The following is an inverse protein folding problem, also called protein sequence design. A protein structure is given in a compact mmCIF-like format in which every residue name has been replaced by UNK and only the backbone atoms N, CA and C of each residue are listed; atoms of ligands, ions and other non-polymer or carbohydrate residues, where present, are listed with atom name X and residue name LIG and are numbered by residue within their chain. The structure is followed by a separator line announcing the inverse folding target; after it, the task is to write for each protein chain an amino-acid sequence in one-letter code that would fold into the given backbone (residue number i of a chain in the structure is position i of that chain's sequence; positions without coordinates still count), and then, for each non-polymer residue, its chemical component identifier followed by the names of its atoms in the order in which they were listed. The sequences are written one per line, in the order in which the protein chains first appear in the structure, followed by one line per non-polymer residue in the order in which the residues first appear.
data_IF_258379767544
#
_entry.id   IF_258379767544
#
_cell.length_a   1.000
_cell.length_b   1.000
_cell.length_c   1.000
_cell.angle_alpha   90.00
_cell.angle_beta   90.00
_cell.angle_gamma   90.00
#
_symmetry.space_group_name_H-M   'P 1'
#
loop_
_entity.id
_entity.type
_entity.pdbx_description
1 polymer ?
#
# COMPACT_ATOMS: atom_id res chain seq x y z
N UNK A 1 -11.65 32.30 27.11
CA UNK A 1 -12.35 31.36 25.75
C UNK A 1 -11.58 31.37 25.03
N UNK A 2 -11.09 29.55 24.77
CA UNK A 2 -9.71 29.55 24.03
C UNK A 2 -10.65 27.32 23.53
N UNK A 3 -11.45 27.68 22.44
CA UNK A 3 -12.05 26.38 22.45
C UNK A 3 -11.35 25.69 21.37
N UNK A 4 -10.19 24.97 21.72
CA UNK A 4 -9.90 23.51 21.15
C UNK A 4 -9.09 23.04 22.11
N UNK A 5 -9.60 22.63 23.76
CA UNK A 5 -8.90 21.74 24.54
C UNK A 5 -9.87 20.38 24.58
N UNK A 6 -9.36 19.43 23.55
CA UNK A 6 -9.83 18.28 23.46
C UNK A 6 -9.17 17.21 22.84
N UNK A 7 -8.30 16.34 22.90
CA UNK A 7 -7.83 15.23 22.21
C UNK A 7 -6.54 15.58 21.90
N UNK A 8 -5.54 15.86 22.79
CA UNK A 8 -4.06 15.36 22.45
C UNK A 8 -3.85 14.27 23.99
N UNK A 9 -4.52 13.68 24.26
CA UNK A 9 -3.59 12.44 24.98
C UNK A 9 -2.68 12.08 24.04
N UNK A 10 -1.34 12.34 24.47
CA UNK A 10 -0.14 12.02 23.60
C UNK A 10 -0.41 10.52 23.25
N UNK A 11 -0.23 10.23 22.48
CA UNK A 11 -0.11 8.80 21.66
C UNK A 11 0.88 7.72 22.53
N UNK A 12 2.09 8.46 23.19
CA UNK A 12 3.09 7.69 24.34
C UNK A 12 1.86 7.28 25.38
N UNK A 13 0.96 8.13 26.39
CA UNK A 13 -0.18 7.70 26.86
C UNK A 13 -1.12 6.60 26.43
N UNK A 14 -1.74 6.43 25.09
CA UNK A 14 -2.46 5.96 24.63
C UNK A 14 -1.86 4.35 24.63
N UNK A 15 -0.32 4.55 24.00
CA UNK A 15 0.73 3.12 23.90
C UNK A 15 0.73 2.61 25.34
N UNK A 16 0.92 3.32 26.33
CA UNK A 16 0.94 2.89 28.01
C UNK A 16 -0.49 2.62 28.19
N UNK A 17 -1.42 3.07 27.64
CA UNK A 17 -2.37 2.26 28.44
C UNK A 17 -2.88 0.88 27.88
N UNK A 18 -2.48 0.85 26.27
CA UNK A 18 -2.34 -0.48 25.80
C UNK A 18 -1.17 -1.47 26.11
N UNK A 19 -0.51 -1.17 26.53
CA UNK A 19 0.97 -1.55 27.02
C UNK A 19 0.44 -2.21 28.64
N UNK A 20 0.20 -0.96 29.34
CA UNK A 20 -0.83 -1.77 30.78
C UNK A 20 -2.21 -2.36 30.27
N UNK A 21 -2.68 -2.47 29.87
CA UNK A 21 -3.80 -3.83 29.69
C UNK A 21 -3.32 -4.86 29.21
N UNK A 22 -2.46 -4.89 28.27
CA UNK A 22 -2.23 -6.47 27.72
C UNK A 22 -1.05 -6.76 28.95
N UNK A 23 -0.38 -6.35 29.52
CA UNK A 23 0.19 -6.55 30.70
C UNK A 23 -0.35 -7.29 31.98
N UNK A 24 -2.05 -6.32 32.27
CA UNK A 24 -2.94 -6.77 32.86
C UNK A 24 -3.08 -7.70 32.52
N UNK A 25 -3.63 -8.07 30.73
CA UNK A 25 -4.13 -9.28 30.40
C UNK A 25 -3.22 -10.30 30.47
N UNK A 26 -2.06 -10.30 30.07
CA UNK A 26 -0.99 -11.59 30.41
C UNK A 26 -1.04 -11.91 31.80
N UNK A 27 -0.72 -10.66 33.35
CA UNK A 27 -0.82 -11.29 34.34
C UNK A 27 -1.97 -11.80 34.91
N UNK A 28 -3.57 -11.61 34.08
CA UNK A 28 -4.70 -12.18 34.46
C UNK A 28 -5.06 -13.48 33.70
N UNK A 29 -4.20 -13.70 32.32
CA UNK A 29 -4.46 -14.55 31.60
C UNK A 29 -3.43 -16.08 31.40
N UNK A 30 -2.49 -15.50 31.55
CA UNK A 30 -1.21 -15.99 31.53
C UNK A 30 -0.74 -16.40 33.03
N UNK A 31 -0.48 -15.61 34.03
CA UNK A 31 -0.10 -15.71 35.24
C UNK A 31 -0.92 -15.58 36.42
N UNK A 32 -2.42 -15.99 35.95
CA UNK A 32 -3.56 -16.65 36.97
C UNK A 32 -3.01 -17.46 38.05
N UNK A 33 -2.74 -17.32 39.35
CA UNK A 33 -2.29 -18.43 40.32
C UNK A 33 -3.40 -19.31 39.77
N UNK A 34 -2.88 -20.41 39.63
CA UNK A 34 -3.72 -21.67 39.66
C UNK A 34 -4.19 -21.62 40.51
N UNK A 35 -5.76 -20.98 41.20
CA UNK A 35 -6.81 -21.24 42.22
C UNK A 35 -5.80 -21.86 42.82
N UNK A 36 -4.94 -21.92 44.35
CA UNK A 36 -4.47 -22.49 44.90
C UNK A 36 -5.82 -23.73 45.58
N UNK A 37 -5.16 -25.07 45.02
CA UNK A 37 -6.04 -26.01 45.17
C UNK A 37 -5.94 -25.94 46.70
N UNK A 38 -6.95 -25.55 47.48
CA UNK A 38 -6.73 -25.95 48.82
C UNK A 38 -6.47 -27.46 49.22
N UNK A 39 -5.18 -27.65 49.38
CA UNK A 39 -4.82 -28.54 49.86
C UNK A 39 -5.22 -29.30 51.16
N UNK A 40 -5.82 -30.40 50.83
CA UNK A 40 -5.96 -31.03 52.45
C UNK A 40 -4.95 -31.15 53.02
N UNK A 41 -4.01 -31.07 53.61
CA UNK A 41 -3.47 -31.09 54.39
C UNK A 41 -4.44 -31.48 55.34
N UNK A 42 -3.78 -32.84 55.94
CA UNK A 42 -4.31 -33.72 57.04
C UNK A 42 -5.04 -32.61 57.90
N UNK A 43 -6.39 -32.41 58.08
CA UNK A 43 -6.81 -31.86 59.42
C UNK A 43 -6.35 -33.23 59.85
N UNK A 44 -5.45 -33.76 60.50
CA UNK A 44 -5.32 -34.01 62.55
C UNK A 44 -6.51 -33.05 63.07
N UNK A 45 -7.54 -32.84 62.87
CA UNK A 45 -8.42 -32.40 64.20
C UNK A 45 -7.89 -33.02 65.20
N UNK A 46 -6.85 -32.79 65.84
CA UNK A 46 -6.26 -33.08 67.42
C UNK A 46 -8.07 -32.92 67.86
N UNK A 47 -9.37 -33.66 68.12
CA UNK A 47 -10.43 -33.65 68.90
C UNK A 47 -9.48 -33.54 70.75
N UNK A 48 -9.64 -32.64 70.86
CA UNK A 48 -9.24 -32.44 72.52
C UNK A 48 -9.69 -33.91 73.16
N UNK A 49 -9.13 -34.52 73.68
CA UNK A 49 -9.49 -35.72 74.88
C UNK A 49 -10.56 -35.17 75.98
N UNK A 50 -11.66 -35.31 75.34
CA UNK A 50 -13.03 -35.54 75.69
C UNK A 50 -12.78 -37.09 76.68
N UNK A 51 -12.78 -36.94 78.02
CA UNK A 51 -12.22 -38.34 79.11
C UNK A 51 -14.19 -38.12 78.86
N UNK A 52 -14.76 -39.52 78.51
CA UNK A 52 -15.55 -39.99 79.17
C UNK A 52 -15.49 -41.27 79.40
N UNK A 53 -15.59 -41.75 80.02
CA UNK A 53 -15.43 -43.37 81.00
C UNK A 53 -16.29 -44.19 80.11
N UNK A 54 -15.56 -45.53 79.90
CA UNK A 54 -16.09 -46.34 79.04
C UNK A 54 -16.88 -46.30 77.63
N UNK A 55 -15.59 -46.77 76.94
CA UNK A 55 -15.96 -47.17 75.56
C UNK A 55 -14.84 -47.28 74.66
N UNK A 56 -13.20 -46.99 75.03
CA UNK A 56 -11.72 -47.10 75.01
C UNK A 56 -11.51 -47.88 73.42
N UNK A 57 -11.70 -48.92 73.40
CA UNK A 57 -10.97 -50.11 72.64
C UNK A 57 -12.38 -49.89 71.21
N UNK A 58 -13.19 -49.01 70.97
CA UNK A 58 -14.31 -49.34 69.63
C UNK A 58 -13.70 -48.02 69.15
N UNK A 59 -13.62 -47.21 69.77
CA UNK A 59 -13.74 -45.57 69.11
C UNK A 59 -12.02 -45.07 68.59
N UNK A 60 -11.46 -46.31 68.71
CA UNK A 60 -9.45 -46.24 68.30
C UNK A 60 -9.44 -46.56 67.28
N UNK A 61 -10.15 -47.79 66.80
CA UNK A 61 -10.43 -48.50 66.05
C UNK A 61 -11.48 -47.98 64.65
N UNK A 62 -12.02 -47.00 65.16
CA UNK A 62 -12.67 -46.24 64.08
C UNK A 62 -12.41 -44.76 63.56
N UNK A 63 -11.33 -44.30 64.14
CA UNK A 63 -10.74 -43.19 63.85
C UNK A 63 -9.98 -43.44 63.21
N UNK A 64 -8.88 -44.46 63.67
CA UNK A 64 -7.75 -44.98 62.42
C UNK A 64 -8.65 -45.24 60.83
N UNK A 65 -9.66 -46.23 61.11
CA UNK A 65 -9.97 -46.61 59.73
C UNK A 65 -10.61 -44.89 58.73
N UNK A 66 -11.44 -43.86 59.43
CA UNK A 66 -11.31 -42.76 58.74
C UNK A 66 -10.49 -41.97 58.64
N UNK A 67 -8.72 -42.04 59.26
CA UNK A 67 -7.83 -41.69 58.69
C UNK A 67 -7.36 -42.35 57.52
N UNK A 68 -7.58 -43.78 57.28
CA UNK A 68 -7.29 -44.70 56.81
C UNK A 68 -8.23 -44.33 54.89
N UNK A 69 -9.27 -43.89 55.37
CA UNK A 69 -10.56 -43.50 54.14
C UNK A 69 -9.79 -42.44 53.48
N UNK A 70 -9.65 -41.57 54.46
CA UNK A 70 -8.97 -39.67 54.17
C UNK A 70 -7.86 -39.78 53.17
N UNK A 71 -7.04 -40.50 53.84
CA UNK A 71 -5.90 -41.00 52.81
C UNK A 71 -5.77 -41.46 51.57
N UNK A 72 -6.82 -43.12 51.44
CA UNK A 72 -7.49 -43.56 49.81
C UNK A 72 -8.09 -42.32 49.62
N UNK A 73 -8.88 -41.39 49.97
CA UNK A 73 -9.62 -40.52 49.36
C UNK A 73 -8.72 -39.43 48.22
N UNK A 74 -7.90 -38.97 49.21
CA UNK A 74 -6.94 -37.92 48.81
C UNK A 74 -5.93 -38.51 47.67
N UNK A 75 -5.34 -39.91 48.13
CA UNK A 75 -4.43 -40.70 47.16
C UNK A 75 -4.89 -40.63 45.82
N UNK A 76 -6.71 -40.78 45.64
CA UNK A 76 -7.15 -41.10 44.13
C UNK A 76 -7.12 -39.90 43.71
N UNK A 77 -7.81 -38.93 44.51
CA UNK A 77 -8.07 -37.50 44.11
C UNK A 77 -6.72 -36.69 43.54
N UNK A 78 -5.10 -37.07 44.17
CA UNK A 78 -4.05 -36.81 43.82
C UNK A 78 -3.67 -37.39 42.33
N UNK A 79 -4.43 -38.77 41.98
CA UNK A 79 -3.99 -39.88 41.11
C UNK A 79 -5.01 -39.24 39.48
N UNK A 80 -6.25 -38.83 40.08
CA UNK A 80 -7.04 -38.21 39.00
C UNK A 80 -6.95 -36.69 38.48
N UNK A 81 -6.47 -35.79 39.36
CA UNK A 81 -6.07 -34.48 39.01
C UNK A 81 -4.00 -35.20 38.45
N UNK A 82 -3.10 -35.91 38.39
CA UNK A 82 -2.68 -36.05 37.90
C UNK A 82 -2.26 -36.16 36.34
N UNK A 83 -3.88 -37.37 36.19
CA UNK A 83 -3.69 -37.52 34.68
C UNK A 83 -4.95 -37.05 34.33
N UNK A 84 -5.29 -35.74 34.62
CA UNK A 84 -5.83 -34.36 33.97
C UNK A 84 -4.75 -33.41 33.63
N UNK A 85 -3.80 -33.38 34.10
CA UNK A 85 -2.50 -32.74 34.36
C UNK A 85 -1.75 -33.39 33.31
N UNK A 86 -1.98 -34.59 32.53
CA UNK A 86 -1.07 -35.06 31.86
C UNK A 86 -1.85 -35.14 30.27
N UNK A 87 -3.23 -35.15 30.34
CA UNK A 87 -3.78 -34.91 28.88
C UNK A 87 -4.37 -33.22 28.55
N UNK A 88 -3.48 -32.26 29.84
CA UNK A 88 -3.58 -30.62 29.58
C UNK A 88 -2.26 -30.82 29.05
N UNK A 89 -1.17 -31.68 29.86
CA UNK A 89 -0.21 -31.32 28.90
C UNK A 89 0.13 -31.39 27.33
N UNK A 90 -0.50 -33.13 27.13
CA UNK A 90 -0.45 -33.89 25.44
C UNK A 90 -1.47 -32.37 24.69
N UNK A 91 -2.54 -31.76 25.10
CA UNK A 91 -2.95 -30.80 24.85
C UNK A 91 -2.64 -29.62 24.12
N UNK A 92 -1.59 -29.10 25.05
CA UNK A 92 -0.77 -27.91 24.73
C UNK A 92 0.01 -28.73 23.70
N UNK A 93 1.51 -29.58 23.91
CA UNK A 93 1.94 -30.19 23.39
C UNK A 93 1.49 -30.19 21.28
N UNK A 94 0.36 -30.39 21.16
CA UNK A 94 -0.44 -30.76 20.31
C UNK A 94 -0.85 -29.19 19.78
N UNK A 95 -1.00 -28.41 20.56
CA UNK A 95 -1.51 -26.96 20.20
C UNK A 95 -0.29 -26.10 19.66
N UNK A 96 1.36 -26.63 20.01
CA UNK A 96 2.40 -26.11 19.63
C UNK A 96 2.60 -26.32 17.96
N UNK A 97 2.18 -27.83 18.02
CA UNK A 97 2.49 -28.39 16.62
C UNK A 97 1.88 -27.33 15.69
N UNK A 98 0.72 -27.38 16.17
CA UNK A 98 -0.48 -26.44 15.61
C UNK A 98 0.17 -24.93 15.26
N UNK A 99 0.55 -24.67 15.51
CA UNK A 99 1.18 -22.92 16.14
C UNK A 99 2.48 -23.05 14.92
N UNK A 100 3.34 -23.83 15.03
CA UNK A 100 4.20 -24.05 14.43
C UNK A 100 4.04 -24.15 12.80
N UNK A 101 3.11 -24.86 12.31
CA UNK A 101 2.25 -25.39 11.03
C UNK A 101 1.90 -24.16 10.01
N UNK A 102 1.29 -23.49 11.49
CA UNK A 102 0.43 -21.65 11.11
C UNK A 102 1.73 -20.88 10.44
N UNK A 103 2.46 -20.85 11.20
CA UNK A 103 3.62 -20.32 11.16
C UNK A 103 4.33 -20.11 9.91
N UNK A 104 4.88 -21.38 9.65
CA UNK A 104 5.19 -21.59 7.87
C UNK A 104 4.56 -21.21 7.20
N UNK A 105 2.81 -21.53 7.19
CA UNK A 105 2.07 -21.21 6.34
C UNK A 105 1.98 -19.53 5.96
N UNK A 106 2.10 -18.62 7.23
CA UNK A 106 2.14 -17.36 7.50
C UNK A 106 3.39 -16.91 6.87
N UNK A 107 4.49 -17.69 7.07
CA UNK A 107 5.24 -17.21 6.94
C UNK A 107 5.89 -17.07 4.78
N UNK A 108 5.48 -18.22 4.52
CA UNK A 108 5.61 -18.04 3.20
C UNK A 108 4.38 -18.19 2.10
N UNK A 109 3.42 -17.32 3.13
CA UNK A 109 2.38 -16.24 2.55
C UNK A 109 3.09 -15.06 1.98
N UNK A 110 3.75 -14.43 2.97
CA UNK A 110 4.58 -13.25 3.80
C UNK A 110 5.73 -13.43 2.49
N UNK A 111 6.12 -14.60 2.18
CA UNK A 111 7.79 -14.26 1.47
C UNK A 111 6.97 -14.16 -0.18
N UNK A 112 5.65 -14.74 -0.35
CA UNK A 112 4.83 -14.74 -1.65
C UNK A 112 5.03 -13.56 -1.86
N UNK A 113 3.96 -12.38 -0.67
CA UNK A 113 3.72 -11.07 -0.80
C UNK A 113 4.91 -10.19 -1.43
N UNK A 114 6.10 -10.43 -0.72
CA UNK A 114 6.90 -10.03 -0.76
C UNK A 114 7.43 -9.35 -1.98
N UNK A 115 7.65 -11.22 -3.00
CA UNK A 115 7.77 -11.27 -4.56
C UNK A 115 7.35 -10.02 -5.09
N UNK A 116 5.89 -10.15 -4.81
CA UNK A 116 4.59 -9.40 -6.28
C UNK A 116 5.29 -8.44 -5.31
N UNK A 117 5.30 -7.85 -4.56
CA UNK A 117 5.90 -6.05 -4.06
C UNK A 117 7.01 -5.61 -4.63
N UNK A 118 8.16 -6.78 -4.80
CA UNK A 118 9.30 -6.54 -5.29
C UNK A 118 9.31 -6.36 -7.00
N UNK A 119 8.31 -7.17 -7.16
CA UNK A 119 7.48 -6.87 -9.10
C UNK A 119 6.84 -5.62 -9.58
N UNK A 120 6.51 -5.61 -8.31
CA UNK A 120 5.41 -3.81 -8.77
C UNK A 120 6.69 -3.07 -8.24
N UNK A 121 7.41 -2.50 -7.80
CA UNK A 121 8.35 -1.94 -7.64
C UNK A 121 9.18 -1.96 -8.96
N UNK A 122 9.84 -3.07 -9.39
CA UNK A 122 10.25 -3.35 -10.72
C UNK A 122 9.69 -2.58 -11.94
N UNK A 123 8.10 -3.13 -12.26
CA UNK A 123 7.27 -2.54 -12.90
C UNK A 123 7.51 -1.13 -13.11
N UNK A 124 6.86 -0.17 -11.45
CA UNK A 124 7.05 1.04 -11.62
C UNK A 124 8.05 2.12 -11.95
N UNK A 125 9.38 1.60 -11.98
CA UNK A 125 10.98 1.98 -11.97
C UNK A 125 10.54 1.56 -13.65
N UNK A 126 10.39 0.57 -14.12
CA UNK A 126 10.15 0.43 -15.46
C UNK A 126 9.38 1.21 -16.51
N UNK A 127 7.98 1.49 -15.82
CA UNK A 127 7.05 2.62 -16.03
C UNK A 127 7.65 3.88 -16.26
N UNK A 128 7.99 4.31 -15.14
CA UNK A 128 8.82 6.13 -15.39
C UNK A 128 9.84 5.99 -16.15
N UNK A 129 11.06 4.80 -15.90
CA UNK A 129 12.35 5.51 -17.46
C UNK A 129 11.57 5.10 -19.04
N UNK A 130 10.40 4.11 -19.35
CA UNK A 130 9.96 4.08 -20.61
C UNK A 130 8.93 5.53 -20.47
N UNK A 131 8.36 6.14 -19.77
CA UNK A 131 7.82 7.42 -19.91
C UNK A 131 8.39 8.24 -20.38
N UNK A 132 9.87 8.45 -19.52
CA UNK A 132 10.47 9.86 -19.47
C UNK A 132 11.24 9.43 -21.02
N UNK A 133 11.15 8.51 -21.57
CA UNK A 133 12.12 8.10 -23.00
C UNK A 133 11.60 8.46 -24.28
N UNK A 134 9.63 8.07 -23.94
CA UNK A 134 8.66 8.36 -24.83
C UNK A 134 8.46 9.88 -24.73
N UNK A 135 8.24 10.47 -23.52
CA UNK A 135 7.80 11.69 -23.58
C UNK A 135 9.42 12.78 -24.30
N UNK A 136 10.38 12.09 -24.05
CA UNK A 136 11.60 12.96 -25.08
C UNK A 136 11.58 12.48 -26.72
N UNK A 137 11.18 11.33 -26.93
CA UNK A 137 11.08 11.16 -28.43
C UNK A 137 9.81 12.17 -29.10
N UNK A 138 8.97 12.37 -28.28
CA UNK A 138 7.93 12.64 -28.81
C UNK A 138 7.84 14.23 -28.55
N UNK A 139 8.85 15.15 -27.56
CA UNK A 139 9.37 16.45 -27.62
C UNK A 139 10.07 16.39 -28.80
N UNK A 140 11.08 15.68 -28.86
CA UNK A 140 11.93 15.66 -30.51
C UNK A 140 11.55 16.14 -31.66
N UNK A 141 10.27 14.77 -31.75
CA UNK A 141 9.21 14.76 -32.82
C UNK A 141 8.43 16.32 -33.04
N UNK A 142 7.64 16.59 -31.78
CA UNK A 142 7.34 17.76 -31.60
C UNK A 142 8.23 18.92 -32.36
N UNK A 143 9.28 18.98 -31.72
CA UNK A 143 10.07 20.43 -31.98
C UNK A 143 10.67 19.88 -33.56
N UNK A 144 10.82 19.22 -34.14
CA UNK A 144 10.79 18.75 -35.92
C UNK A 144 10.10 19.66 -36.42
N UNK A 145 8.67 19.04 -36.18
CA UNK A 145 7.00 19.14 -36.56
C UNK A 145 7.02 20.82 -36.70
N UNK A 146 7.41 21.73 -35.44
CA UNK A 146 6.72 23.18 -35.21
C UNK A 146 8.23 24.05 -35.93
N UNK A 147 9.19 23.06 -36.80
CA UNK A 147 10.39 23.79 -37.06
C UNK A 147 10.38 23.56 -38.59
N UNK A 148 9.34 22.80 -39.06
CA UNK A 148 8.78 22.54 -40.67
C UNK A 148 8.09 23.40 -40.85
N UNK A 149 6.82 23.07 -39.76
CA UNK A 149 5.47 23.97 -39.93
C UNK A 149 5.51 25.70 -40.31
N UNK A 150 6.60 26.52 -39.69
CA UNK A 150 7.40 27.34 -39.73
C UNK A 150 7.36 28.09 -40.86
N UNK A 151 8.57 26.76 -41.33
CA UNK A 151 9.15 26.99 -42.86
C UNK A 151 7.53 26.81 -43.63
N UNK A 152 7.12 25.89 -43.84
CA UNK A 152 5.71 25.51 -44.82
C UNK A 152 4.56 26.84 -44.97
N UNK A 153 4.41 27.73 -43.59
CA UNK A 153 3.66 28.75 -43.01
C UNK A 153 3.93 29.77 -43.81
N UNK A 154 5.57 29.95 -43.51
CA UNK A 154 6.70 31.01 -44.10
C UNK A 154 6.42 31.15 -45.95
N UNK A 155 6.62 30.00 -46.39
CA UNK A 155 6.44 29.62 -47.69
C UNK A 155 4.60 29.73 -47.98
N UNK A 156 3.51 29.46 -47.93
CA UNK A 156 2.50 29.54 -48.17
C UNK A 156 2.15 31.03 -48.25
N UNK A 157 2.67 31.90 -47.02
CA UNK A 157 2.55 33.16 -47.44
C UNK A 157 3.55 34.21 -47.70
N UNK A 158 4.58 33.79 -48.50
CA UNK A 158 5.63 34.25 -48.75
C UNK A 158 5.58 35.74 -49.85
N UNK A 159 4.51 35.79 -50.91
CA UNK A 159 4.07 35.89 -52.32
C UNK A 159 2.62 36.87 -51.31
N UNK A 160 1.87 36.33 -50.06
CA UNK A 160 0.95 37.12 -49.69
C UNK A 160 0.84 38.45 -49.48
N UNK A 161 -0.45 39.03 -50.55
CA UNK A 161 -0.16 40.97 -50.41
C UNK A 161 1.62 41.80 -50.95
N UNK A 162 2.77 40.85 -51.38
CA UNK A 162 4.02 40.74 -51.87
C UNK A 162 3.90 42.07 -52.87
N UNK A 163 2.95 41.89 -53.83
CA UNK A 163 2.75 42.75 -54.89
C UNK A 163 2.15 44.48 -54.51
N UNK A 164 1.50 44.35 -53.99
CA UNK A 164 0.45 45.38 -53.29
C UNK A 164 1.83 46.24 -51.78
N UNK A 165 2.39 45.68 -51.55
CA UNK A 165 3.17 46.18 -50.62
C UNK A 165 4.80 46.59 -51.24
N UNK A 166 4.86 45.60 -52.23
CA UNK A 166 5.77 46.48 -52.92
C UNK A 166 5.52 48.16 -53.98
N UNK A 167 4.13 47.86 -54.61
CA UNK A 167 3.77 48.92 -55.37
C UNK A 167 3.59 49.94 -54.54
N UNK A 168 3.24 49.63 -53.15
CA UNK A 168 2.97 51.06 -52.22
C UNK A 168 4.76 51.59 -51.52
N UNK A 169 5.22 51.00 -51.16
CA UNK A 169 6.58 51.05 -51.23
C UNK A 169 6.99 52.39 -52.13
N UNK A 170 6.90 51.93 -53.10
CA UNK A 170 7.14 52.54 -55.08
C UNK A 170 6.49 53.68 -54.67
N UNK A 171 5.01 54.07 -54.00
CA UNK A 171 4.19 55.38 -54.36
C UNK A 171 4.58 56.44 -53.21
N UNK A 172 5.37 55.78 -52.53
CA UNK A 172 5.54 56.54 -51.12
C UNK A 172 6.60 57.13 -51.57
N UNK A 173 7.71 56.59 -51.51
CA UNK A 173 8.77 56.91 -52.50
C UNK A 173 8.41 58.10 -53.70
N UNK A 174 7.72 57.93 -54.29
CA UNK A 174 7.39 58.64 -55.70
C UNK A 174 6.73 59.74 -54.83
N UNK A 175 5.85 59.90 -53.59
CA UNK A 175 5.12 60.79 -53.09
C UNK A 175 6.40 61.60 -52.45
N UNK A 176 7.18 61.47 -52.21
CA UNK A 176 8.28 61.69 -51.05
C UNK A 176 9.27 62.60 -52.07
N UNK A 177 9.57 62.15 -52.92
CA UNK A 177 10.29 63.06 -54.21
C UNK A 177 9.57 63.83 -55.14
N UNK A 178 8.05 64.29 -54.87
CA UNK A 178 7.19 65.39 -55.30
C UNK A 178 7.38 66.36 -54.18
N UNK A 179 7.19 65.52 -52.40
CA UNK A 179 7.12 67.01 -52.03
C UNK A 179 8.62 67.62 -51.69
N UNK A 180 9.87 67.00 -52.19
CA UNK A 180 10.82 67.20 -52.13
C UNK A 180 10.88 68.33 -52.82
N UNK A 181 10.99 67.60 -54.47
CA UNK A 181 11.58 68.28 -55.36
C UNK A 181 10.54 68.88 -56.67
N UNK A 182 9.23 68.26 -56.43
CA UNK A 182 8.56 68.94 -57.53
C UNK A 182 7.20 69.93 -56.96
N UNK A 183 7.10 69.77 -55.87
CA UNK A 183 6.04 70.72 -55.23
C UNK A 183 6.48 72.34 -55.36
N UNK A 184 5.63 73.31 -56.14
CA UNK A 184 6.13 74.37 -55.97
C UNK A 184 5.58 75.43 -55.05
N UNK A 185 3.74 75.15 -54.13
CA UNK A 185 2.98 75.47 -53.65
C UNK A 185 3.45 74.57 -52.14
N UNK A 186 2.81 75.29 -51.00
CA UNK A 186 2.97 74.56 -50.02
C UNK A 186 1.39 74.20 -50.27
N UNK A 187 0.30 74.09 -50.91
CA UNK A 187 -1.13 73.38 -50.98
C UNK A 187 -0.50 72.24 -51.98
N UNK A 188 0.12 72.50 -52.78
CA UNK A 188 0.53 70.93 -53.41
C UNK A 188 1.74 69.98 -52.47
N UNK A 189 2.18 70.45 -51.71
CA UNK A 189 3.09 69.91 -50.72
C UNK A 189 1.98 69.13 -49.82
N UNK A 190 0.84 70.28 -48.92
CA UNK A 190 0.29 69.38 -48.00
C UNK A 190 -0.85 68.32 -48.63
N UNK A 191 -1.24 68.37 -50.12
CA UNK A 191 -1.77 67.64 -50.70
C UNK A 191 -0.86 66.10 -51.09
N UNK A 192 0.12 66.14 -51.14
CA UNK A 192 1.55 64.77 -51.25
C UNK A 192 1.74 64.28 -49.63
N UNK A 193 1.46 65.25 -49.07
CA UNK A 193 1.88 64.69 -47.37
C UNK A 193 0.44 64.04 -46.75
N UNK A 194 -0.99 64.65 -47.40
CA UNK A 194 -2.03 63.71 -47.20
C UNK A 194 -1.73 62.14 -47.51
N UNK A 195 -1.57 62.23 -48.79
CA UNK A 195 -1.51 61.07 -49.85
C UNK A 195 -0.83 60.23 -48.94
N UNK A 196 0.77 60.73 -48.64
CA UNK A 196 2.13 59.60 -48.48
C UNK A 196 0.77 59.55 -46.96
N UNK A 197 0.45 59.86 -45.83
CA UNK A 197 0.04 59.54 -44.49
C UNK A 197 -1.07 58.71 -44.75
N UNK A 198 -1.85 58.38 -45.97
CA UNK A 198 -2.94 56.99 -46.44
C UNK A 198 -2.49 56.08 -47.20
N UNK A 199 -1.43 56.72 -47.76
CA UNK A 199 -0.97 55.13 -47.99
C UNK A 199 0.38 54.35 -47.24
N UNK A 200 0.52 54.83 -46.06
CA UNK A 200 1.37 54.76 -44.93
C UNK A 200 0.47 53.77 -43.95
N UNK A 201 -0.83 54.36 -43.75
CA UNK A 201 -1.89 53.69 -43.56
C UNK A 201 -2.29 52.40 -43.56
N UNK A 202 -2.37 52.69 -44.99
CA UNK A 202 -3.04 51.12 -46.01
C UNK A 202 -1.67 50.35 -46.02
N UNK A 203 -0.18 50.30 -46.06
CA UNK A 203 0.95 49.57 -45.73
C UNK A 203 1.10 49.04 -44.57
N UNK A 204 0.77 49.59 -43.45
CA UNK A 204 0.72 49.01 -41.99
C UNK A 204 -0.42 48.17 -42.06
N UNK A 205 -1.34 48.21 -42.30
CA UNK A 205 -2.75 47.38 -42.69
C UNK A 205 -2.41 46.25 -43.13
N UNK A 206 -2.04 46.75 -44.45
CA UNK A 206 -1.48 45.22 -45.19
C UNK A 206 -0.28 44.55 -44.54
N UNK A 207 0.56 45.01 -43.83
CA UNK A 207 1.64 43.75 -43.14
C UNK A 207 0.98 43.57 -41.80
N UNK A 208 0.14 44.16 -40.89
CA UNK A 208 -0.74 43.66 -40.25
C UNK A 208 -1.63 42.72 -40.30
N UNK A 209 -2.33 42.75 -41.56
CA UNK A 209 -3.23 41.16 -42.14
C UNK A 209 -2.31 40.36 -42.17
N UNK A 210 -1.18 40.43 -43.01
CA UNK A 210 -0.17 39.18 -43.39
C UNK A 210 0.10 38.49 -42.33
N UNK A 211 1.11 39.48 -41.16
CA UNK A 211 1.19 38.87 -40.14
C UNK A 211 -0.01 38.00 -39.42
N UNK A 212 -1.32 38.86 -38.92
CA UNK A 212 -2.67 38.38 -38.84
C UNK A 212 -2.48 36.81 -38.89
N UNK A 213 -3.11 36.34 -40.25
CA UNK A 213 -3.17 35.40 -41.17
C UNK A 213 -1.88 34.18 -40.74
N UNK A 214 -0.59 34.73 -41.17
CA UNK A 214 0.51 33.50 -41.07
C UNK A 214 0.75 33.20 -39.16
N UNK A 215 0.00 34.07 -38.44
CA UNK A 215 -0.05 33.83 -36.40
C UNK A 215 -0.67 33.21 -36.54
N UNK A 216 -1.84 33.19 -37.02
CA UNK A 216 -3.14 32.47 -37.11
C UNK A 216 -3.31 30.99 -37.32
N UNK A 217 -2.38 30.76 -38.24
CA UNK A 217 -2.35 29.37 -38.77
C UNK A 217 -1.38 28.73 -38.55
N UNK A 218 -0.53 29.37 -37.74
CA UNK A 218 0.90 28.71 -37.61
C UNK A 218 0.02 28.40 -35.80
N UNK A 219 -0.55 29.12 -34.49
CA UNK A 219 -1.25 28.37 -33.72
C UNK A 219 -1.98 28.04 -33.97
N UNK A 220 -2.83 27.83 -34.84
CA UNK A 220 -3.74 26.47 -35.04
C UNK A 220 -2.87 25.38 -35.10
N UNK A 221 -2.25 25.45 -36.32
CA UNK A 221 -1.14 24.54 -36.30
C UNK A 221 -0.69 23.83 -35.08
N UNK A 222 0.06 24.75 -34.09
CA UNK A 222 0.87 24.18 -33.12
C UNK A 222 -0.19 23.60 -32.54
N UNK A 223 -1.02 24.33 -32.09
CA UNK A 223 -2.30 23.62 -31.23
C UNK A 223 -2.40 22.22 -31.41
N UNK A 224 -3.12 21.88 -32.76
CA UNK A 224 -2.99 20.30 -32.83
C UNK A 224 -1.73 19.00 -33.43
N UNK A 225 -0.74 19.95 -33.19
CA UNK A 225 0.39 19.18 -32.85
C UNK A 225 0.26 18.74 -31.22
N UNK A 226 0.30 19.82 -30.52
CA UNK A 226 0.23 19.90 -28.70
C UNK A 226 -0.88 18.61 -28.59
N UNK A 227 -1.96 18.49 -29.10
CA UNK A 227 -3.10 17.83 -28.95
C UNK A 227 -2.39 15.99 -29.37
N UNK A 228 -1.77 16.41 -30.79
CA UNK A 228 -1.55 14.66 -30.82
C UNK A 228 -0.55 14.63 -30.20
N UNK A 229 0.57 15.23 -29.63
CA UNK A 229 1.68 14.49 -28.71
C UNK A 229 0.98 14.09 -27.77
N UNK A 230 -0.10 14.73 -26.82
CA UNK A 230 -0.85 14.60 -25.32
C UNK A 230 -1.52 13.55 -25.59
N UNK A 231 -2.40 13.07 -26.55
CA UNK A 231 -2.78 12.18 -27.10
C UNK A 231 -2.25 11.00 -26.94
N UNK A 232 -0.80 10.58 -28.04
CA UNK A 232 -0.13 9.77 -27.97
C UNK A 232 1.29 9.30 -27.10
N UNK A 233 1.19 10.45 -26.15
CA UNK A 233 2.15 10.09 -24.62
C UNK A 233 0.71 9.41 -23.70
N UNK A 234 -0.40 9.92 -23.93
CA UNK A 234 -1.64 9.65 -22.84
C UNK A 234 -2.29 7.66 -23.45
N UNK A 235 -2.21 7.21 -24.60
CA UNK A 235 -2.09 6.25 -25.17
C UNK A 235 -1.32 5.09 -24.89
N UNK A 236 0.15 5.74 -24.89
CA UNK A 236 1.38 5.05 -24.65
C UNK A 236 1.32 4.92 -22.86
N UNK A 237 0.93 5.67 -22.41
CA UNK A 237 0.71 5.86 -20.78
C UNK A 237 -0.28 4.16 -20.41
N UNK A 238 -1.35 4.52 -21.00
CA UNK A 238 -2.40 3.58 -20.95
C UNK A 238 -2.23 2.25 -21.28
N UNK A 239 -1.08 1.97 -22.11
CA UNK A 239 -0.43 0.64 -22.87
C UNK A 239 0.22 -0.31 -21.97
N UNK A 240 1.29 0.32 -21.36
CA UNK A 240 2.51 0.21 -20.23
C UNK A 240 1.31 -0.38 -18.49
N UNK A 241 0.48 1.00 -18.62
CA UNK A 241 -0.10 0.35 -17.00
C UNK A 241 -1.01 -0.74 -17.34
N UNK A 242 -1.85 -1.44 -18.39
CA UNK A 242 -2.57 -2.42 -19.19
C UNK A 242 -1.90 -3.64 -19.00
N UNK A 243 -0.58 -3.70 -19.53
CA UNK A 243 0.39 -4.63 -19.96
C UNK A 243 1.29 -4.99 -18.07
N UNK A 244 1.42 -4.08 -17.62
CA UNK A 244 1.73 -3.91 -16.28
C UNK A 244 0.37 -4.98 -15.18
N UNK A 245 -1.03 -4.51 -15.33
CA UNK A 245 -1.62 -4.89 -14.90
C UNK A 245 -2.05 -6.69 -15.04
N UNK A 246 -1.95 -6.96 -16.05
CA UNK A 246 -2.37 -8.00 -16.58
C UNK A 246 -0.86 -8.63 -15.81
N UNK A 247 0.39 -8.80 -16.27
CA UNK A 247 2.00 -9.07 -15.13
C UNK A 247 1.00 -9.42 -13.95
N UNK A 248 0.77 -8.18 -13.36
CA UNK A 248 0.32 -8.55 -11.52
C UNK A 248 -0.61 -9.57 -11.28
N UNK A 249 -1.15 -9.16 -12.58
CA UNK A 249 -2.43 -10.40 -12.70
C UNK A 249 -2.06 -12.14 -12.24
N UNK A 250 -1.61 -12.15 -13.70
CA UNK A 250 -0.96 -13.82 -13.66
C UNK A 250 0.18 -14.11 -12.37
N UNK A 251 1.29 -13.01 -11.93
CA UNK A 251 1.74 -13.38 -10.89
C UNK A 251 0.69 -13.46 -9.61
N UNK A 252 -0.54 -12.93 -9.43
CA UNK A 252 -1.07 -13.59 -8.52
C UNK A 252 -1.58 -14.63 -8.39
N UNK A 253 -2.03 -15.15 -9.57
CA UNK A 253 -2.84 -16.19 -9.74
C UNK A 253 -1.84 -17.37 -9.66
N UNK A 254 -0.65 -17.38 -10.38
CA UNK A 254 0.23 -17.98 -10.03
C UNK A 254 0.56 -18.36 -8.15
N UNK A 255 0.96 -17.27 -7.37
CA UNK A 255 1.18 -17.21 -6.07
C UNK A 255 0.02 -18.27 -5.41
N UNK A 256 -1.49 -17.29 -6.19
CA UNK A 256 -2.13 -17.83 -5.13
C UNK A 256 -2.51 -19.68 -5.50
N UNK A 257 -2.53 -20.38 -7.12
CA UNK A 257 -1.92 -21.63 -6.63
C UNK A 257 -0.88 -22.20 -5.88
N UNK A 258 0.34 -21.41 -5.84
CA UNK A 258 1.11 -22.00 -5.19
C UNK A 258 1.19 -22.19 -3.53
N UNK A 259 0.18 -21.44 -3.07
CA UNK A 259 -0.25 -20.98 -1.79
C UNK A 259 -1.27 -21.98 -1.28
N UNK A 260 -2.48 -22.35 -2.68
CA UNK A 260 -2.83 -23.43 -2.30
C UNK A 260 -2.63 -25.19 -2.14
N UNK A 261 -1.70 -25.03 -3.07
CA UNK A 261 -1.04 -26.63 -3.07
C UNK A 261 -0.03 -26.36 -1.70
N UNK A 262 0.63 -25.39 -1.11
CA UNK A 262 1.57 -25.79 -0.16
C UNK A 262 0.29 -25.88 1.43
N UNK A 263 -0.82 -25.08 1.04
CA UNK A 263 -1.96 -25.30 2.35
C UNK A 263 -2.18 -26.90 2.67
N UNK A 264 -2.35 -27.43 1.14
CA UNK A 264 -2.90 -28.74 1.14
C UNK A 264 -1.90 -29.90 1.47
N UNK A 265 -0.50 -29.46 1.41
CA UNK A 265 0.66 -30.02 2.17
C UNK A 265 0.79 -30.18 3.40
N UNK A 266 1.02 -28.79 3.62
CA UNK A 266 0.73 -28.49 4.93
C UNK A 266 -0.24 -28.85 6.07
N UNK A 267 -1.40 -29.08 5.69
CA UNK A 267 -2.49 -29.36 6.17
C UNK A 267 -2.50 -31.25 6.31
N UNK A 268 -1.54 -32.25 5.21
CA UNK A 268 -1.72 -33.02 5.16
C UNK A 268 -0.29 -33.30 6.57
N UNK A 269 0.67 -32.93 6.20
CA UNK A 269 1.93 -32.80 7.10
C UNK A 269 1.70 -32.43 8.81
N UNK A 270 0.85 -31.82 8.98
CA UNK A 270 0.15 -31.49 10.45
C UNK A 270 -0.66 -32.53 10.95
N UNK A 271 -1.29 -32.77 9.54
CA UNK A 271 -2.37 -33.98 10.48
C UNK A 271 -1.24 -35.73 11.09
N UNK A 272 -0.41 -35.69 10.44
CA UNK A 272 0.83 -36.78 10.46
C UNK A 272 1.33 -36.61 11.97
N UNK A 273 2.11 -35.27 12.02
CA UNK A 273 2.74 -35.29 12.72
C UNK A 273 2.14 -34.73 14.37
N UNK A 274 0.55 -34.50 14.34
CA UNK A 274 -0.17 -34.33 15.27
C UNK A 274 -0.38 -36.08 15.62
N UNK A 275 -0.69 -36.47 14.65
CA UNK A 275 -0.67 -37.96 15.45
C UNK A 275 0.29 -39.17 15.40
N UNK A 276 1.01 -39.12 15.13
CA UNK A 276 2.73 -39.31 15.48
C UNK A 276 2.13 -38.66 17.04
N UNK A 277 2.75 -37.25 17.34
CA UNK A 277 2.86 -36.68 19.11
C UNK A 277 1.95 -37.77 19.69
N UNK A 278 0.25 -37.34 19.18
CA UNK A 278 -0.83 -37.82 20.22
C UNK A 278 0.13 -39.51 20.74
N UNK A 279 0.37 -40.18 19.88
CA UNK A 279 0.27 -41.22 20.08
C UNK A 279 1.42 -41.87 21.12
N UNK A 280 2.74 -41.24 20.64
CA UNK A 280 4.09 -41.28 21.29
C UNK A 280 3.22 -41.03 22.71
N UNK A 281 2.70 -39.65 22.92
CA UNK A 281 2.26 -38.97 24.28
C UNK A 281 0.95 -40.00 25.00
N UNK A 282 -0.14 -40.54 24.14
CA UNK A 282 -1.05 -41.96 25.02
C UNK A 282 0.27 -42.58 25.28
N UNK A 283 1.18 -43.43 24.74
CA UNK A 283 2.53 -44.48 25.13
C UNK A 283 3.12 -43.78 26.53
N UNK A 284 3.85 -42.17 26.70
CA UNK A 284 4.09 -42.11 27.84
C UNK A 284 2.94 -41.68 29.34
N UNK A 285 1.91 -41.49 28.82
CA UNK A 285 0.43 -41.43 29.95
C UNK A 285 0.74 -42.79 30.09
N UNK A 286 0.46 -43.79 29.19
CA UNK A 286 -0.10 -45.18 29.77
C UNK A 286 1.37 -45.61 30.46
N UNK A 287 2.65 -45.64 30.53
CA UNK A 287 3.54 -46.02 31.17
C UNK A 287 3.75 -45.82 32.31
N UNK A 288 3.14 -44.20 32.19
CA UNK A 288 3.15 -43.38 33.74
C UNK A 288 2.40 -43.60 34.67
N UNK A 289 0.57 -43.99 33.85
CA UNK A 289 0.03 -44.75 34.67
C UNK A 289 0.22 -45.67 35.71
N UNK A 290 0.78 -46.68 34.84
CA UNK A 290 1.09 -47.84 35.11
C UNK A 290 2.48 -48.15 36.47
N UNK A 291 3.08 -47.21 36.40
CA UNK A 291 4.76 -47.13 37.04
C UNK A 291 4.23 -46.18 38.38
N UNK A 292 3.39 -45.56 38.56
CA UNK A 292 3.34 -44.25 39.28
C UNK A 292 2.15 -44.74 40.64
N UNK A 293 1.19 -45.73 39.41
CA UNK A 293 -0.36 -45.66 40.33
C UNK A 293 -1.06 -46.84 39.79
#
# INVERSE_FOLDING_TARGET
MDKYDYHFISIKFLTAILLALIFAFLLIYVFTPQRREDYPVYRLQQKEPVFLENGFAAQILTDKDLLKQEKLAFEAGLRERSFELMEQSKNSMLAVISANYLEKMNGLREERMLTLEAERRKLAEREKNLLQEKRQQLEDELSQKLQQLRQEVRNKYSDFNQKKIRDNYLKMINLQLKIEFVARTESEKEKYQEQLKQLRSEQQALIAEKNSKLNNDISNQTSNLIMEFNQQYSDYRKQIRSQHQEIISEQRQKIESELAAARTEIKSDLAAAREEKAAELDSFIEKSKKQYY
#
